data_IF_425224927480
#
_entry.id   IF_425224927480
#
_cell.length_a   1.000
_cell.length_b   1.000
_cell.length_c   1.000
_cell.angle_alpha   90.00
_cell.angle_beta   90.00
_cell.angle_gamma   90.00
#
_symmetry.space_group_name_H-M   'P 1'
#
loop_
_entity.id
_entity.type
_entity.pdbx_description
1 polymer ?
#
# COMPACT_ATOMS: atom_id res chain seq x y z
N UNK A 1 31.43 15.69 -8.70
CA UNK A 1 30.82 16.31 -9.01
C UNK A 1 30.08 15.06 -10.63
N UNK A 2 28.72 14.69 -10.55
CA UNK A 2 28.33 14.12 -11.92
C UNK A 2 28.99 15.10 -12.92
N UNK A 3 28.56 14.43 -14.48
CA UNK A 3 28.85 15.42 -15.80
C UNK A 3 27.45 15.55 -16.48
N UNK A 4 27.25 16.07 -17.03
CA UNK A 4 25.91 16.62 -17.48
C UNK A 4 25.52 15.08 -18.38
N UNK A 5 26.10 13.98 -19.13
CA UNK A 5 25.72 12.35 -19.73
C UNK A 5 25.47 11.50 -18.15
N UNK A 6 26.02 11.89 -17.56
CA UNK A 6 26.12 10.79 -16.14
C UNK A 6 24.46 11.72 -15.40
N UNK A 7 24.13 13.12 -15.68
CA UNK A 7 22.74 13.44 -15.10
C UNK A 7 21.71 13.30 -16.03
N UNK A 8 22.09 13.11 -17.33
CA UNK A 8 21.17 12.70 -18.06
C UNK A 8 20.34 11.11 -17.84
N UNK A 9 21.70 10.67 -17.74
CA UNK A 9 21.46 8.89 -17.55
C UNK A 9 20.49 8.86 -16.39
N UNK A 10 20.92 9.00 -15.27
CA UNK A 10 20.21 9.12 -13.65
C UNK A 10 18.55 9.84 -14.32
N UNK A 11 18.70 11.39 -15.26
CA UNK A 11 16.90 11.48 -14.63
C UNK A 11 16.42 10.26 -15.74
N UNK A 12 16.88 10.02 -16.75
CA UNK A 12 16.22 8.60 -17.57
C UNK A 12 15.78 7.32 -16.75
N UNK A 13 17.15 6.80 -15.88
CA UNK A 13 16.46 5.79 -15.52
C UNK A 13 15.68 5.88 -14.37
N UNK A 14 15.67 7.63 -13.81
CA UNK A 14 14.36 7.90 -12.88
C UNK A 14 12.83 7.77 -13.60
N UNK A 15 13.13 7.98 -14.99
CA UNK A 15 11.85 8.19 -15.77
C UNK A 15 11.41 9.47 -15.84
N UNK A 16 12.54 10.37 -15.90
CA UNK A 16 12.34 12.26 -15.94
C UNK A 16 13.00 12.08 -17.19
N UNK A 17 11.50 13.45 -17.84
CA UNK A 17 11.95 13.39 -19.24
C UNK A 17 13.07 14.47 -19.73
N UNK A 18 13.82 14.12 -19.85
CA UNK A 18 14.82 14.48 -20.47
C UNK A 18 14.41 15.58 -21.44
N UNK A 19 14.02 16.73 -21.71
CA UNK A 19 13.83 17.60 -22.79
C UNK A 19 15.45 18.23 -23.51
N UNK A 20 15.67 18.27 -24.40
CA UNK A 20 16.77 18.97 -25.10
C UNK A 20 17.15 20.07 -25.06
N UNK A 21 17.97 20.73 -24.61
CA UNK A 21 18.56 22.47 -23.76
C UNK A 21 18.25 22.23 -22.24
N UNK A 22 17.74 21.21 -21.85
CA UNK A 22 17.89 21.62 -20.30
C UNK A 22 19.25 21.97 -19.83
N UNK A 23 19.57 22.55 -18.59
CA UNK A 23 20.95 23.17 -18.09
C UNK A 23 21.22 22.03 -17.22
N UNK A 24 23.16 21.46 -17.31
CA UNK A 24 23.08 21.23 -16.31
C UNK A 24 22.87 20.53 -14.92
N UNK A 25 22.62 22.07 -14.34
CA UNK A 25 22.41 22.41 -13.16
C UNK A 25 21.27 22.01 -12.74
N UNK A 26 20.06 22.71 -13.82
CA UNK A 26 18.65 21.38 -13.80
C UNK A 26 17.97 20.20 -13.74
N UNK A 27 19.51 19.31 -14.51
CA UNK A 27 19.05 17.98 -14.76
C UNK A 27 18.93 17.49 -12.86
N UNK A 28 20.54 18.66 -12.33
CA UNK A 28 20.67 18.04 -11.15
C UNK A 28 19.81 18.15 -10.04
N UNK A 29 18.88 19.42 -10.15
CA UNK A 29 18.07 19.75 -9.10
C UNK A 29 17.10 18.47 -9.27
N UNK A 30 16.66 18.10 -9.95
CA UNK A 30 15.56 17.44 -10.86
C UNK A 30 15.28 16.25 -10.18
N UNK A 31 16.76 15.77 -10.51
CA UNK A 31 17.41 14.35 -9.57
C UNK A 31 17.59 14.42 -8.53
N UNK A 32 18.17 16.08 -7.93
CA UNK A 32 18.34 15.78 -6.48
C UNK A 32 16.80 15.74 -5.64
N UNK A 33 16.15 16.57 -6.17
CA UNK A 33 14.48 16.50 -5.85
C UNK A 33 13.55 15.21 -6.29
N UNK A 34 13.40 14.62 -7.10
CA UNK A 34 13.48 12.93 -7.45
C UNK A 34 13.94 12.47 -5.90
N UNK A 35 15.37 12.46 -5.80
CA UNK A 35 15.86 11.58 -4.54
C UNK A 35 15.97 12.07 -3.49
N UNK A 36 15.60 13.09 -3.37
CA UNK A 36 15.20 14.10 -1.95
C UNK A 36 13.60 13.52 -1.52
N UNK A 37 12.50 13.48 -2.15
CA UNK A 37 11.46 12.86 -2.32
C UNK A 37 11.26 11.36 -1.57
N UNK A 38 12.48 10.46 -2.65
CA UNK A 38 12.70 9.51 -2.04
C UNK A 38 13.58 9.46 -1.22
N UNK A 39 14.10 10.88 -0.15
CA UNK A 39 15.21 10.68 0.52
C UNK A 39 15.27 10.80 2.12
N UNK A 40 14.28 9.98 2.63
CA UNK A 40 14.72 9.08 3.47
C UNK A 40 14.53 7.69 2.92
N UNK A 41 15.92 6.57 3.35
CA UNK A 41 14.95 5.20 3.22
C UNK A 41 13.40 5.26 3.70
N UNK A 42 12.82 4.99 3.30
CA UNK A 42 11.04 4.38 3.71
C UNK A 42 12.61 2.83 4.10
N UNK A 43 12.38 2.36 5.21
CA UNK A 43 13.69 1.81 6.18
C UNK A 43 14.88 0.63 5.28
N UNK A 44 14.32 0.39 4.19
CA UNK A 44 13.13 -0.48 3.99
C UNK A 44 12.27 -0.16 4.70
N UNK A 45 11.02 0.06 3.58
CA UNK A 45 9.13 0.42 4.29
C UNK A 45 9.47 -1.31 4.51
N UNK A 46 8.67 -1.51 5.67
CA UNK A 46 8.24 -2.88 6.13
C UNK A 46 7.18 -3.38 5.34
N UNK A 47 8.05 -4.36 4.35
CA UNK A 47 7.75 -4.76 3.11
C UNK A 47 7.13 -3.34 2.86
N UNK A 48 6.58 -3.56 1.01
CA UNK A 48 6.52 -2.60 0.08
C UNK A 48 5.44 -1.62 0.67
N UNK A 49 5.82 -0.78 1.20
CA UNK A 49 4.54 0.36 1.60
C UNK A 49 4.01 0.84 0.65
N UNK A 50 2.74 0.61 -0.07
CA UNK A 50 1.94 0.49 -1.30
C UNK A 50 1.58 2.33 -0.66
N UNK A 51 1.40 3.11 -1.47
CA UNK A 51 0.02 5.08 -0.74
C UNK A 51 -0.95 3.69 0.82
N UNK A 52 -0.98 4.08 1.87
CA UNK A 52 -2.00 3.73 2.62
C UNK A 52 -3.04 3.71 2.09
N UNK A 53 -3.65 2.62 1.66
CA UNK A 53 -5.22 2.37 1.64
C UNK A 53 -5.39 2.88 3.32
N UNK A 54 -6.64 3.69 2.98
CA UNK A 54 -6.88 4.21 4.39
C UNK A 54 -7.36 3.22 5.10
N UNK A 55 -6.55 3.00 7.10
CA UNK A 55 -6.05 1.93 6.92
C UNK A 55 -7.29 0.83 7.10
N UNK A 56 -7.53 -0.02 6.40
CA UNK A 56 -9.31 -0.52 5.97
C UNK A 56 -9.01 -1.10 7.32
N UNK A 57 -10.48 -0.33 8.43
CA UNK A 57 -11.09 -0.74 9.59
C UNK A 57 -11.25 -2.48 9.44
N UNK A 58 -10.70 -3.07 9.29
CA UNK A 58 -10.79 -4.85 9.19
C UNK A 58 -10.84 -5.30 10.27
N UNK A 59 -12.40 -5.69 10.67
CA UNK A 59 -12.79 -6.42 11.67
C UNK A 59 -12.15 -8.17 11.89
N UNK A 60 -11.26 -8.36 12.67
CA UNK A 60 -11.05 -9.74 13.01
C UNK A 60 -12.18 -10.24 13.67
N UNK A 61 -13.02 -11.78 13.04
CA UNK A 61 -13.61 -12.17 13.85
C UNK A 61 -13.32 -13.88 13.00
N UNK A 62 -14.54 -14.46 13.86
CA UNK A 62 -14.56 -16.01 13.69
C UNK A 62 -16.11 -16.09 11.93
N UNK A 63 -15.11 -17.31 11.39
CA UNK A 63 -15.77 -17.80 10.55
C UNK A 63 -16.91 -18.89 11.08
N UNK A 64 -18.36 -19.02 11.11
CA UNK A 64 -18.99 -20.21 11.33
C UNK A 64 -19.55 -21.26 10.19
N UNK A 65 -18.79 -20.57 8.99
CA UNK A 65 -18.67 -21.70 7.82
C UNK A 65 -17.90 -21.31 7.01
N UNK A 66 -17.58 -22.22 6.03
CA UNK A 66 -16.31 -22.17 4.89
C UNK A 66 -16.42 -21.45 4.27
N UNK A 67 -15.77 -19.91 3.87
CA UNK A 67 -15.88 -19.07 3.51
C UNK A 67 -14.97 -18.74 2.61
N UNK A 68 -15.24 -18.61 0.71
CA UNK A 68 -13.34 -18.70 -0.36
C UNK A 68 -13.66 -16.72 -0.36
N UNK A 69 -12.16 -16.77 0.41
CA UNK A 69 -11.90 -15.21 0.65
C UNK A 69 -11.27 -15.22 -0.73
N UNK A 70 -10.27 -13.69 -1.03
CA UNK A 70 -9.57 -13.64 -1.97
C UNK A 70 -8.51 -14.29 -2.07
N UNK A 71 -8.05 -14.38 -0.30
CA UNK A 71 -6.65 -15.10 -0.48
C UNK A 71 -6.58 -16.81 -0.57
N UNK A 72 -8.20 -17.02 -0.49
CA UNK A 72 -8.30 -18.38 -0.34
C UNK A 72 -9.74 -19.05 0.63
N UNK A 73 -9.61 -20.33 0.50
CA UNK A 73 -10.76 -20.96 1.55
C UNK A 73 -10.32 -21.08 2.83
N UNK A 74 -11.05 -20.15 3.53
CA UNK A 74 -11.31 -20.10 5.14
C UNK A 74 -12.03 -21.16 5.67
N UNK A 75 -11.58 -21.73 7.04
CA UNK A 75 -12.56 -22.85 7.24
C UNK A 75 -13.62 -22.26 8.91
N UNK A 76 -14.49 -23.11 8.74
CA UNK A 76 -15.20 -22.96 10.18
C UNK A 76 -14.36 -22.79 11.27
N UNK A 77 -14.48 -22.10 12.68
CA UNK A 77 -14.02 -22.10 13.45
C UNK A 77 -11.55 -21.48 13.46
N UNK A 78 -11.70 -20.86 12.11
CA UNK A 78 -10.38 -20.22 12.00
C UNK A 78 -10.60 -18.57 11.78
N UNK A 79 -9.95 -18.09 12.03
CA UNK A 79 -10.07 -16.18 12.39
C UNK A 79 -9.45 -15.95 11.23
N UNK A 80 -10.50 -15.01 10.64
CA UNK A 80 -10.79 -13.89 9.48
C UNK A 80 -10.58 -12.27 9.82
N UNK A 81 -9.96 -12.05 8.94
CA UNK A 81 -9.90 -10.36 9.04
C UNK A 81 -10.22 -9.65 7.12
N UNK A 82 -10.89 -9.00 7.47
CA UNK A 82 -12.18 -8.56 6.11
C UNK A 82 -12.21 -7.39 6.74
N UNK A 83 -12.96 -6.30 5.55
CA UNK A 83 -13.58 -5.00 5.45
C UNK A 83 -14.76 -4.78 6.35
N UNK A 84 -15.16 -3.64 7.16
CA UNK A 84 -16.44 -3.19 7.43
C UNK A 84 -17.41 -3.67 6.81
N UNK A 85 -17.55 -3.67 5.34
CA UNK A 85 -18.31 -3.70 4.02
C UNK A 85 -18.45 -5.58 4.04
N UNK A 86 -17.97 -5.90 4.21
CA UNK A 86 -17.59 -7.49 3.56
C UNK A 86 -17.88 -7.84 5.21
N UNK A 87 -17.53 -7.85 6.06
CA UNK A 87 -18.48 -7.82 7.44
C UNK A 87 -19.89 -7.76 7.55
N UNK A 88 -20.13 -6.66 7.08
CA UNK A 88 -21.92 -6.59 7.20
C UNK A 88 -22.26 -7.55 6.38
N UNK A 89 -21.50 -7.93 5.01
CA UNK A 89 -22.71 -8.79 4.13
C UNK A 89 -22.27 -10.62 4.76
N UNK A 90 -21.31 -10.84 5.16
CA UNK A 90 -20.89 -12.62 6.03
C UNK A 90 -21.77 -12.29 6.99
N UNK A 91 -21.96 -11.40 7.88
CA UNK A 91 -23.16 -11.66 9.40
C UNK A 91 -24.39 -11.58 8.76
N UNK A 92 -24.31 -10.82 8.32
CA UNK A 92 -26.21 -10.87 6.97
C UNK A 92 -26.52 -12.35 6.37
N UNK A 93 -25.35 -13.40 5.88
CA UNK A 93 -25.47 -14.31 5.39
C UNK A 93 -25.32 -15.46 6.28
N UNK A 94 -25.21 -15.01 7.77
CA UNK A 94 -24.41 -16.29 8.79
C UNK A 94 -23.39 -16.52 8.94
N UNK A 95 -22.16 -16.47 7.78
CA UNK A 95 -21.45 -17.03 7.55
C UNK A 95 -20.13 -16.58 8.78
N UNK A 96 -20.32 -15.32 9.53
CA UNK A 96 -19.53 -14.71 10.28
C UNK A 96 -20.34 -14.68 12.03
N UNK A 97 -19.70 -14.18 12.76
CA UNK A 97 -20.02 -13.86 13.82
C UNK A 97 -20.50 -13.02 14.05
N UNK A 98 -21.92 -12.27 14.50
CA UNK A 98 -22.00 -11.24 14.61
C UNK A 98 -20.97 -10.46 16.44
N UNK A 99 -19.81 -10.13 16.02
CA UNK A 99 -19.34 -9.20 17.48
C UNK A 99 -20.39 -8.21 18.22
N UNK A 100 -20.39 -8.63 19.33
CA UNK A 100 -21.38 -7.35 20.15
C UNK A 100 -20.53 -6.15 19.97
N UNK A 101 -21.60 -5.19 20.06
CA UNK A 101 -20.61 -3.61 19.34
C UNK A 101 -20.06 -2.75 20.67
N UNK A 102 -18.70 -2.98 20.80
CA UNK A 102 -18.22 -1.86 22.01
C UNK A 102 -18.26 -1.14 22.24
N UNK A 103 -19.28 -0.30 21.66
CA UNK A 103 -20.15 1.16 21.93
C UNK A 103 -21.12 0.80 22.88
N UNK A 104 -21.99 -0.69 22.94
CA UNK A 104 -22.87 -0.63 23.68
C UNK A 104 -22.45 -1.48 24.94
N UNK A 105 -21.84 -0.79 25.68
CA UNK A 105 -21.41 -1.21 26.75
C UNK A 105 -20.84 -0.06 28.22
#
# INVERSE_FOLDING_TARGET
>A
MANHKELVAQATALGLEVKNGMTKARLNELIAAHNAAGGKPAPQPPAQQSPKKPQDDMIETTVLSQVIGDDGPVKAGDPIRLSHSDYAALVKCGAVEELPDENDA
#
